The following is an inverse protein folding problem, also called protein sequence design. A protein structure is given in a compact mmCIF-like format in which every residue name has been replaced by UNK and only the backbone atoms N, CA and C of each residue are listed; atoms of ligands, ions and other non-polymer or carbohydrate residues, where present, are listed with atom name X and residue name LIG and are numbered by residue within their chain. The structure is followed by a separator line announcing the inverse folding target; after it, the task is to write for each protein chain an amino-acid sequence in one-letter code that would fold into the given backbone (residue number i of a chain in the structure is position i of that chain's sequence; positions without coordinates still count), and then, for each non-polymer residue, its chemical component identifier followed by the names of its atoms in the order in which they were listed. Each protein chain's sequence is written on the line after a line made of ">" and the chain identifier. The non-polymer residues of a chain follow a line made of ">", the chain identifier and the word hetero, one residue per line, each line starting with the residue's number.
data_IF_853680864844
#
_entry.id   IF_853680864844
#
_cell.length_a   1.000
_cell.length_b   1.000
_cell.length_c   1.000
_cell.angle_alpha   90.00
_cell.angle_beta   90.00
_cell.angle_gamma   90.00
#
_symmetry.space_group_name_H-M   'P 1'
#
loop_
_entity.id
_entity.type
_entity.pdbx_description
1 polymer ?
#
# COMPACT_ATOMS: atom_id res chain seq x y z
N UNK A 1 5.77 -23.33 -1.39
CA UNK A 1 6.07 -22.19 -0.20
C UNK A 1 7.51 -21.61 -0.09
N UNK A 2 8.27 -20.61 -0.48
CA UNK A 2 9.81 -20.60 0.20
C UNK A 2 9.60 -18.89 -0.11
N UNK A 3 11.04 -18.83 0.67
CA UNK A 3 10.81 -17.14 1.25
C UNK A 3 11.59 -16.57 -0.05
N UNK A 4 12.84 -17.37 -0.83
CA UNK A 4 13.48 -16.40 -1.90
C UNK A 4 12.98 -16.46 -3.00
N UNK A 5 11.57 -17.40 -2.92
CA UNK A 5 10.39 -17.16 -4.17
C UNK A 5 9.67 -16.28 -4.03
N UNK A 6 9.40 -16.01 -2.78
CA UNK A 6 8.21 -14.85 -2.42
C UNK A 6 9.10 -13.34 -2.90
N UNK A 7 10.90 -13.07 -2.61
CA UNK A 7 11.15 -12.35 -2.64
C UNK A 7 11.56 -11.96 -4.56
N UNK A 8 11.93 -13.15 -5.22
CA UNK A 8 12.16 -13.14 -6.50
C UNK A 8 10.83 -12.54 -7.08
N UNK A 9 9.37 -13.09 -6.78
CA UNK A 9 8.23 -12.61 -7.40
C UNK A 9 8.26 -11.08 -6.54
N UNK A 10 8.57 -10.66 -5.37
CA UNK A 10 8.76 -9.01 -5.20
C UNK A 10 9.46 -8.48 -5.99
N UNK A 11 10.64 -8.94 -6.10
CA UNK A 11 11.39 -7.70 -7.30
C UNK A 11 10.96 -8.05 -9.26
N UNK A 12 9.91 -8.93 -8.90
CA UNK A 12 9.63 -8.66 -10.88
C UNK A 12 8.54 -7.70 -10.42
N UNK A 13 7.60 -7.65 -9.39
CA UNK A 13 6.69 -6.65 -9.03
C UNK A 13 6.91 -5.22 -9.20
N UNK A 14 8.53 -5.40 -8.76
CA UNK A 14 8.98 -4.01 -8.60
C UNK A 14 9.20 -3.87 -10.19
N UNK A 15 10.13 -4.16 -10.93
CA UNK A 15 10.29 -4.35 -12.46
C UNK A 15 9.27 -4.12 -13.34
N UNK A 16 8.33 -4.26 -13.38
CA UNK A 16 7.10 -4.53 -13.55
C UNK A 16 5.86 -2.95 -13.54
N UNK A 17 6.02 -2.68 -12.05
CA UNK A 17 5.95 -1.48 -11.81
C UNK A 17 6.47 -0.25 -12.42
N UNK A 18 7.84 -0.34 -12.94
CA UNK A 18 8.41 0.57 -12.83
C UNK A 18 8.35 0.94 -14.68
N UNK A 19 8.02 -0.56 -15.56
CA UNK A 19 7.96 -0.29 -16.53
C UNK A 19 6.28 0.07 -17.17
N UNK A 20 5.27 0.09 -15.99
CA UNK A 20 3.96 0.23 -16.34
C UNK A 20 3.93 1.70 -15.80
N UNK A 21 4.47 2.59 -14.79
CA UNK A 21 4.47 3.48 -14.67
C UNK A 21 5.27 4.84 -15.59
N UNK A 22 6.53 3.87 -16.35
CA UNK A 22 7.23 5.38 -17.34
C UNK A 22 6.30 4.32 -19.07
N UNK A 23 5.31 4.27 -18.81
CA UNK A 23 4.73 4.03 -20.23
C UNK A 23 4.35 4.95 -21.19
N UNK A 24 4.18 6.25 -20.71
CA UNK A 24 4.68 7.37 -21.29
C UNK A 24 6.40 8.05 -21.11
N UNK A 25 7.40 7.45 -22.07
CA UNK A 25 8.71 7.29 -21.52
C UNK A 25 8.59 8.97 -22.32
N UNK A 26 8.08 9.54 -22.98
CA UNK A 26 8.29 10.21 -23.93
C UNK A 26 8.10 11.65 -22.74
N UNK A 27 7.52 11.33 -21.65
CA UNK A 27 6.79 12.18 -20.19
C UNK A 27 8.02 12.54 -19.78
N UNK A 28 8.59 13.73 -19.40
CA UNK A 28 9.69 13.53 -17.99
C UNK A 28 9.16 13.29 -16.50
N UNK A 29 8.34 13.57 -16.31
CA UNK A 29 6.94 12.96 -15.46
C UNK A 29 6.91 11.47 -14.91
N UNK A 30 6.96 10.80 -15.96
CA UNK A 30 6.97 9.30 -15.71
C UNK A 30 8.07 9.03 -15.75
N UNK A 31 8.70 9.43 -16.35
CA UNK A 31 10.35 8.91 -16.15
C UNK A 31 10.82 9.18 -14.86
N UNK A 32 10.97 10.44 -14.22
CA UNK A 32 11.24 10.60 -12.91
C UNK A 32 10.50 9.72 -11.62
N UNK A 33 9.06 9.62 -11.83
CA UNK A 33 8.13 8.63 -11.34
C UNK A 33 8.30 7.41 -11.17
N UNK A 34 9.06 7.07 -12.45
CA UNK A 34 8.97 5.72 -12.76
C UNK A 34 10.38 5.12 -12.01
N UNK A 35 11.70 5.75 -12.24
CA UNK A 35 12.82 5.68 -11.52
C UNK A 35 12.92 5.76 -10.20
N UNK A 36 12.15 6.95 -9.74
CA UNK A 36 11.98 7.07 -7.75
C UNK A 36 11.07 5.88 -7.77
N UNK A 37 10.21 5.67 -7.82
CA UNK A 37 9.18 4.00 -7.55
C UNK A 37 10.28 2.79 -7.62
N UNK A 38 11.32 2.68 -8.52
CA UNK A 38 12.05 1.60 -8.61
C UNK A 38 13.55 1.55 -7.30
N UNK A 39 13.48 3.01 -7.39
CA UNK A 39 14.97 3.19 -6.37
C UNK A 39 14.64 2.64 -4.98
N UNK A 40 13.20 3.79 -4.30
CA UNK A 40 12.73 3.44 -3.49
C UNK A 40 12.01 2.00 -2.46
N UNK A 41 11.45 1.76 -4.13
CA UNK A 41 11.05 0.02 -3.79
C UNK A 41 12.22 -1.19 -3.96
N UNK A 42 13.05 -1.20 -4.76
CA UNK A 42 14.03 -1.83 -5.26
C UNK A 42 15.61 -1.93 -3.91
N UNK A 43 15.65 -0.79 -3.27
CA UNK A 43 16.31 -0.59 -2.07
C UNK A 43 15.78 -1.38 -0.96
N UNK A 44 14.23 -1.55 -1.01
CA UNK A 44 13.86 -1.70 0.55
C UNK A 44 13.72 -3.08 -0.05
N UNK A 45 13.71 -3.78 -1.34
CA UNK A 45 13.53 -5.17 -1.75
C UNK A 45 14.82 -5.81 -1.50
N UNK A 46 16.01 -5.09 -2.00
CA UNK A 46 17.37 -5.70 -1.09
C UNK A 46 17.68 -5.80 0.44
N UNK A 47 16.85 -4.96 1.10
CA UNK A 47 16.93 -5.10 2.43
C UNK A 47 16.47 -6.22 2.88
N UNK A 48 14.49 -6.19 2.43
CA UNK A 48 14.17 -7.47 2.86
C UNK A 48 14.48 -8.44 2.26
N UNK A 49 15.20 -8.75 1.03
CA UNK A 49 16.65 -10.19 1.17
C UNK A 49 17.16 -10.28 2.42
N UNK A 50 18.00 -9.39 2.71
CA UNK A 50 18.82 -9.94 3.98
C UNK A 50 18.37 -9.71 5.29
N UNK A 51 17.28 -9.24 5.77
CA UNK A 51 16.03 -9.44 6.49
C UNK A 51 15.15 -11.48 6.18
N UNK A 52 15.22 -11.57 4.90
CA UNK A 52 14.53 -13.08 5.06
C UNK A 52 15.94 -14.09 5.11
N UNK A 53 17.13 -13.93 4.49
CA UNK A 53 18.22 -14.60 4.51
C UNK A 53 19.04 -14.70 6.55
N UNK A 54 18.53 -13.46 7.02
CA UNK A 54 18.92 -13.68 8.04
C UNK A 54 18.40 -14.58 9.20
N UNK A 55 16.60 -13.85 8.91
CA UNK A 55 15.74 -15.12 9.31
C UNK A 55 15.65 -16.86 9.02
N UNK A 56 16.19 -16.84 7.68
CA UNK A 56 16.07 -18.56 7.08
C UNK A 56 17.39 -19.02 8.24
N UNK A 57 18.73 -18.09 8.02
CA UNK A 57 19.53 -18.53 9.10
C UNK A 57 19.34 -18.91 10.36
N UNK A 58 18.48 -18.07 10.94
CA UNK A 58 17.82 -18.03 12.40
C UNK A 58 17.11 -19.73 12.44
N UNK A 59 16.25 -19.70 11.29
CA UNK A 59 15.35 -21.24 11.83
C UNK A 59 16.12 -22.45 10.74
N UNK A 60 16.91 -21.97 10.08
CA UNK A 60 17.73 -23.57 9.44
C UNK A 60 17.02 -23.75 8.09
N UNK A 61 15.86 -22.92 7.58
CA UNK A 61 15.31 -22.97 6.91
C UNK A 61 14.11 -22.04 5.77
N UNK A 62 14.32 -22.28 4.57
CA UNK A 62 13.92 -20.76 4.10
C UNK A 62 12.26 -21.13 3.55
N UNK A 63 11.93 -22.60 3.85
CA UNK A 63 10.16 -23.32 3.77
C UNK A 63 9.70 -21.88 4.96
N UNK A 64 8.20 -21.35 4.01
CA UNK A 64 7.34 -20.10 4.29
C UNK A 64 7.00 -21.01 5.86
N UNK A 65 6.69 -21.84 5.67
CA UNK A 65 5.17 -22.58 6.58
C UNK A 65 6.51 -23.32 7.92
N UNK A 66 7.25 -23.53 7.58
CA UNK A 66 8.49 -24.36 9.14
C UNK A 66 9.02 -22.78 9.50
N UNK A 67 9.39 -21.33 8.82
CA UNK A 67 9.32 -20.47 9.15
C UNK A 67 8.45 -19.68 9.69
N UNK A 68 7.29 -19.49 9.49
CA UNK A 68 5.93 -19.00 10.30
C UNK A 68 5.75 -19.91 11.37
N UNK A 69 6.35 -21.36 11.73
CA UNK A 69 5.94 -21.96 12.88
C UNK A 69 6.51 -21.74 13.96
N UNK A 70 7.73 -21.17 13.38
CA UNK A 70 9.15 -21.40 14.43
C UNK A 70 8.85 -19.74 14.86
N UNK A 71 8.07 -19.03 14.85
CA UNK A 71 7.86 -17.74 15.54
C UNK A 71 8.68 -17.11 16.93
N UNK A 72 8.62 -18.14 17.95
CA UNK A 72 9.49 -18.03 19.07
C UNK A 72 10.86 -18.03 18.88
N UNK A 73 11.20 -18.83 18.67
CA UNK A 73 12.91 -19.07 18.17
C UNK A 73 13.40 -17.66 17.25
N UNK A 74 13.00 -16.97 16.69
CA UNK A 74 12.98 -16.25 15.80
C UNK A 74 12.96 -14.77 16.80
N UNK A 75 12.03 -14.87 17.85
CA UNK A 75 11.82 -13.40 18.91
C UNK A 75 12.53 -13.91 19.44
N UNK A 76 12.97 -14.86 20.19
CA UNK A 76 14.36 -15.01 21.41
C UNK A 76 15.29 -15.07 20.98
N UNK A 77 16.15 -14.90 19.34
CA UNK A 77 16.75 -14.41 18.56
C UNK A 77 18.02 -13.62 19.03
N UNK A 78 18.94 -13.07 19.05
CA UNK A 78 19.66 -12.00 19.23
C UNK A 78 19.75 -11.27 18.37
N UNK A 79 19.48 -11.66 16.85
CA UNK A 79 19.27 -10.98 15.53
C UNK A 79 17.93 -10.60 15.23
N UNK A 80 17.16 -10.79 15.86
CA UNK A 80 15.76 -10.27 15.51
C UNK A 80 15.25 -9.05 15.27
N UNK A 81 16.03 -8.36 16.05
CA UNK A 81 15.33 -6.69 16.33
C UNK A 81 16.05 -6.27 14.52
N UNK A 82 17.44 -6.29 14.06
CA UNK A 82 17.78 -6.25 12.99
C UNK A 82 17.14 -7.05 11.61
N UNK A 83 16.92 -8.41 12.02
CA UNK A 83 16.43 -8.96 11.28
C UNK A 83 15.01 -8.78 10.59
N UNK A 84 13.84 -7.86 12.16
CA UNK A 84 12.93 -7.28 11.93
C UNK A 84 12.85 -5.91 11.28
N UNK A 85 13.76 -5.04 11.57
CA UNK A 85 13.86 -3.51 10.60
C UNK A 85 14.00 -4.19 9.38
N UNK A 86 14.73 -5.00 8.73
CA UNK A 86 15.18 -5.36 7.38
C UNK A 86 14.12 -5.83 6.65
N UNK A 87 13.05 -6.19 6.95
CA UNK A 87 12.10 -6.80 6.76
C UNK A 87 10.67 -5.42 6.68
N UNK A 88 10.85 -4.67 7.86
CA UNK A 88 9.92 -3.28 7.83
C UNK A 88 10.24 -2.63 6.72
N UNK A 89 11.16 -2.81 6.89
CA UNK A 89 12.19 -1.32 5.43
C UNK A 89 11.44 -1.88 4.44
N UNK A 90 11.87 -3.47 3.87
CA UNK A 90 11.46 -3.77 2.49
C UNK A 90 9.56 -3.97 2.11
N UNK A 91 8.76 -3.77 3.88
CA UNK A 91 7.68 -3.64 3.44
C UNK A 91 7.22 -2.06 3.29
N UNK A 92 7.47 -1.40 4.04
CA UNK A 92 7.10 0.09 4.38
C UNK A 92 8.19 0.86 3.10
N UNK A 93 8.87 0.58 2.39
CA UNK A 93 8.92 1.45 0.98
C UNK A 93 8.33 1.07 0.08
N UNK A 94 7.66 -0.32 -0.06
CA UNK A 94 6.86 -1.30 -1.08
C UNK A 94 5.41 -0.71 -0.75
N UNK A 95 4.93 -0.25 0.44
CA UNK A 95 3.62 -0.04 0.59
C UNK A 95 3.65 1.80 1.13
N UNK A 96 4.58 2.34 0.59
CA UNK A 96 4.37 3.81 0.90
C UNK A 96 4.19 4.74 2.14
N UNK A 97 4.85 3.53 3.36
CA UNK A 97 4.74 4.60 4.48
C UNK A 97 5.57 5.02 4.48
N UNK A 98 5.72 6.02 5.57
CA UNK A 98 6.52 7.26 6.41
C UNK A 98 7.94 6.21 6.76
N UNK A 99 8.90 7.04 6.34
CA UNK A 99 9.21 8.41 5.87
C UNK A 99 9.32 8.17 3.93
N UNK A 100 8.93 6.71 3.32
CA UNK A 100 9.33 5.84 2.17
C UNK A 100 8.00 6.81 0.93
N UNK A 101 6.58 7.27 1.68
CA UNK A 101 5.39 7.78 1.03
C UNK A 101 6.02 8.25 0.08
N UNK A 102 6.82 9.08 -0.19
CA UNK A 102 7.02 10.55 -1.58
C UNK A 102 6.91 9.96 -2.85
N UNK A 103 7.34 8.57 -2.88
CA UNK A 103 7.18 8.24 -4.57
C UNK A 103 5.78 7.46 -5.21
N UNK A 104 5.09 7.27 -4.31
CA UNK A 104 3.20 6.91 -4.71
C UNK A 104 2.67 7.95 -5.44
N UNK A 105 2.90 9.50 -4.79
CA UNK A 105 2.18 10.78 -5.53
C UNK A 105 3.02 10.83 -7.39
N UNK A 106 4.09 10.83 -7.11
CA UNK A 106 4.85 10.63 -8.27
C UNK A 106 4.40 9.50 -9.45
N UNK A 107 4.80 8.16 -8.89
CA UNK A 107 3.63 7.51 -9.66
C UNK A 107 2.53 7.98 -10.31
N UNK A 108 1.65 8.77 -10.22
CA UNK A 108 0.71 9.14 -10.56
C UNK A 108 0.31 9.81 -11.81
N UNK A 109 1.87 9.25 -12.38
CA UNK A 109 2.27 9.97 -13.92
C UNK A 109 1.79 9.20 -14.78
N UNK A 110 1.58 8.16 -14.49
CA UNK A 110 1.09 6.56 -15.03
C UNK A 110 -0.22 7.07 -15.69
N UNK A 111 -0.63 6.14 -16.91
CA UNK A 111 -2.16 5.95 -17.40
C UNK A 111 -3.09 5.52 -16.28
N UNK A 112 -3.92 6.12 -16.27
CA UNK A 112 -5.16 5.71 -15.07
C UNK A 112 -5.70 4.38 -14.82
N UNK A 113 -5.82 3.71 -15.79
CA UNK A 113 -5.65 2.12 -15.38
C UNK A 113 -4.91 1.71 -14.87
N UNK A 114 -3.36 1.62 -15.07
CA UNK A 114 -2.23 1.68 -14.28
C UNK A 114 -2.30 2.04 -13.46
N UNK A 115 -2.58 2.98 -12.81
CA UNK A 115 -3.04 3.98 -11.32
C UNK A 115 -3.92 3.03 -10.34
N UNK A 116 -4.95 2.78 -11.31
CA UNK A 116 -5.93 2.11 -10.92
C UNK A 116 -5.86 0.46 -10.12
N UNK A 117 -4.88 -0.19 -11.23
CA UNK A 117 -4.37 -1.56 -10.89
C UNK A 117 -3.20 -1.82 -9.76
N UNK A 118 -2.15 -0.96 -9.95
CA UNK A 118 -0.89 -0.55 -9.11
C UNK A 118 -1.06 -0.39 -7.67
N UNK A 119 -2.40 0.80 -7.99
CA UNK A 119 -2.16 1.61 -6.39
C UNK A 119 -3.88 0.99 -5.64
N UNK A 120 -4.59 0.63 -6.14
CA UNK A 120 -5.86 -0.26 -5.70
C UNK A 120 -5.31 -1.35 -4.92
N UNK A 121 -5.00 -2.13 -5.79
CA UNK A 121 -4.81 -4.28 -5.53
C UNK A 121 -3.95 -4.54 -5.19
N UNK A 122 -2.69 -4.04 -6.07
CA UNK A 122 -1.27 -4.70 -6.04
C UNK A 122 -0.08 -4.41 -5.42
N UNK A 123 0.63 -3.67 -6.67
CA UNK A 123 1.66 -2.95 -5.94
C UNK A 123 1.82 -2.62 -4.00
N UNK A 124 1.15 -1.61 -3.60
CA UNK A 124 1.49 -0.85 -2.59
C UNK A 124 0.68 -1.95 -1.35
N UNK A 125 -0.05 -2.63 -2.03
CA UNK A 125 -0.69 -3.74 -0.86
C UNK A 125 0.48 -4.86 -0.46
N UNK A 126 1.32 -5.43 -1.74
CA UNK A 126 2.58 -6.63 -1.08
C UNK A 126 3.30 -6.29 0.06
N UNK A 127 3.72 -4.86 0.71
CA UNK A 127 4.36 -4.66 1.73
C UNK A 127 3.23 -5.08 2.91
N UNK A 128 2.04 -4.94 2.80
CA UNK A 128 0.85 -5.37 4.04
C UNK A 128 0.83 -6.43 4.10
N UNK A 129 0.77 -7.14 2.99
CA UNK A 129 0.75 -8.57 2.89
C UNK A 129 1.79 -9.33 3.48
N UNK A 130 3.11 -8.92 3.21
CA UNK A 130 3.81 -8.86 3.62
C UNK A 130 3.91 -9.15 5.29
N UNK A 131 3.33 -8.32 6.01
CA UNK A 131 3.10 -8.20 7.07
C UNK A 131 2.46 -8.63 8.03
N UNK A 132 0.96 -9.18 7.06
CA UNK A 132 -0.08 -10.19 7.69
C UNK A 132 0.66 -11.23 7.89
N UNK A 133 0.89 -11.82 6.31
CA UNK A 133 1.91 -13.30 6.32
C UNK A 133 2.72 -13.39 7.39
N UNK A 134 3.86 -12.75 7.41
CA UNK A 134 4.51 -12.61 8.40
C UNK A 134 4.31 -12.76 10.26
N UNK A 135 3.23 -12.10 10.19
CA UNK A 135 2.86 -11.79 11.23
C UNK A 135 2.59 -12.80 12.60
N UNK A 136 2.24 -14.47 12.54
CA UNK A 136 2.43 -14.99 13.17
C UNK A 136 4.12 -15.01 13.90
N UNK A 137 5.17 -15.18 12.87
CA UNK A 137 6.08 -15.23 13.01
C UNK A 137 6.92 -13.95 13.98
N UNK A 138 6.46 -12.66 13.65
CA UNK A 138 6.98 -11.47 13.88
C UNK A 138 6.31 -10.61 15.00
N UNK A 139 5.16 -10.68 14.51
CA UNK A 139 4.45 -9.57 15.27
C UNK A 139 4.02 -10.76 17.27
N UNK A 140 4.11 -9.66 18.28
CA UNK A 140 3.67 -9.97 19.45
C UNK A 140 4.75 -9.18 20.81
N UNK A 141 5.52 -8.92 20.12
CA UNK A 141 6.80 -7.65 20.62
C UNK A 141 6.54 -6.39 20.70
N UNK A 142 7.12 -5.67 21.90
CA UNK A 142 7.34 -4.31 21.99
C UNK A 142 7.38 -3.50 20.52
N UNK A 143 8.94 -4.31 19.82
CA UNK A 143 9.71 -3.43 18.98
C UNK A 143 8.76 -3.56 17.87
N UNK A 144 7.87 -4.54 17.58
CA UNK A 144 7.23 -4.54 16.53
C UNK A 144 5.63 -3.74 16.61
N UNK A 145 5.22 -3.69 17.98
CA UNK A 145 4.12 -2.86 18.21
C UNK A 145 4.76 -1.32 18.09
N UNK A 146 5.70 -0.49 18.96
CA UNK A 146 6.42 0.76 18.42
C UNK A 146 6.55 0.66 16.88
N UNK A 147 7.11 -0.21 16.52
CA UNK A 147 8.08 0.38 14.57
C UNK A 147 6.57 0.70 13.83
N UNK A 148 6.15 -0.56 13.62
CA UNK A 148 4.34 -0.69 13.05
C UNK A 148 3.61 0.33 13.10
N UNK A 149 3.08 0.21 14.79
CA UNK A 149 1.97 1.12 15.03
C UNK A 149 2.60 2.66 14.91
N UNK A 150 3.78 3.35 15.35
CA UNK A 150 3.75 4.50 14.87
C UNK A 150 3.89 4.36 13.70
N UNK A 151 4.94 3.94 13.07
CA UNK A 151 5.05 4.26 10.85
C UNK A 151 3.39 4.32 10.89
N UNK A 152 2.66 3.53 10.99
CA UNK A 152 1.15 3.36 10.41
C UNK A 152 0.21 4.51 10.72
N UNK A 153 0.39 5.03 12.35
CA UNK A 153 0.18 6.14 12.89
C UNK A 153 0.03 7.53 11.95
N UNK A 154 1.80 7.56 11.72
CA UNK A 154 2.67 8.83 11.10
C UNK A 154 1.77 8.93 9.61
N UNK A 155 1.72 7.95 8.91
CA UNK A 155 1.83 7.41 7.66
C UNK A 155 -0.07 7.88 7.56
N UNK A 156 -0.51 7.36 8.40
CA UNK A 156 -2.37 7.79 8.77
C UNK A 156 -2.82 9.02 8.50
N UNK A 157 -2.02 10.14 9.44
CA UNK A 157 -2.42 10.96 9.68
C UNK A 157 -1.63 12.26 8.51
N UNK A 158 -0.12 11.69 8.03
CA UNK A 158 0.74 12.52 7.24
C UNK A 158 -0.70 12.93 5.81
N UNK A 159 -0.53 11.11 5.41
CA UNK A 159 -1.83 10.84 4.29
C UNK A 159 -2.91 11.88 4.67
N UNK A 160 -3.79 11.91 5.19
CA UNK A 160 -5.10 12.22 5.47
C UNK A 160 -4.64 14.19 5.50
N UNK A 161 -3.76 14.13 6.14
CA UNK A 161 -3.68 16.15 6.26
C UNK A 161 -3.33 16.46 4.56
N UNK A 162 -2.51 15.46 4.23
CA UNK A 162 -1.76 16.57 2.86
C UNK A 162 -2.90 15.62 1.94
N UNK A 163 -4.06 14.98 1.93
CA UNK A 163 -5.13 14.32 0.69
C UNK A 163 -6.15 16.11 1.01
N UNK A 164 -6.32 16.85 2.37
CA UNK A 164 -7.01 18.01 2.07
C UNK A 164 -6.68 18.91 1.20
N UNK A 165 -5.41 19.09 0.85
CA UNK A 165 -4.85 20.51 0.26
C UNK A 165 -4.99 19.60 -1.32
N UNK A 166 -5.27 18.95 -2.10
CA UNK A 166 -4.99 18.08 -3.13
C UNK A 166 -5.86 18.66 -4.34
N UNK A 167 -6.30 19.70 -5.06
CA UNK A 167 -7.42 19.15 -6.15
C UNK A 167 -7.03 18.97 -7.15
N UNK A 168 -5.78 17.96 -7.43
CA UNK A 168 -6.29 16.85 -8.24
C UNK A 168 -6.64 15.76 -8.43
N UNK A 169 -7.17 15.10 -9.16
CA UNK A 169 -7.81 13.71 -8.42
C UNK A 169 -7.01 12.84 -8.10
N UNK A 170 -5.92 12.70 -9.14
CA UNK A 170 -5.72 11.56 -8.62
C UNK A 170 -4.35 11.92 -7.72
N UNK A 171 -4.04 12.89 -7.43
CA UNK A 171 -3.29 13.21 -6.42
C UNK A 171 -3.66 13.09 -4.93
N UNK A 172 -5.16 13.51 -5.04
CA UNK A 172 -5.74 13.30 -3.67
C UNK A 172 -5.92 11.71 -3.16
N UNK A 173 -6.44 11.34 -4.66
CA UNK A 173 -6.47 9.52 -4.79
C UNK A 173 -5.43 9.05 -3.85
N UNK A 174 -4.36 9.41 -4.05
CA UNK A 174 -2.53 8.85 -4.02
C UNK A 174 -2.31 9.64 -2.83
N UNK A 175 -2.65 10.30 -2.11
CA UNK A 175 -2.31 10.33 -0.54
C UNK A 175 -3.60 10.07 0.62
N UNK A 176 -4.56 9.89 -0.24
CA UNK A 176 -6.14 9.08 0.51
C UNK A 176 -5.07 7.77 0.61
N UNK A 177 -4.68 7.12 -0.15
CA UNK A 177 -4.42 5.66 -0.17
C UNK A 177 -3.24 5.56 0.56
N UNK A 178 -1.99 6.49 0.53
CA UNK A 178 -0.91 6.18 1.55
C UNK A 178 -1.74 6.32 3.48
N UNK A 179 -2.89 7.15 3.22
CA UNK A 179 -3.61 7.43 4.43
C UNK A 179 -4.22 5.98 5.13
N UNK A 180 -4.58 5.65 4.29
CA UNK A 180 -5.64 4.05 4.47
C UNK A 180 -4.20 3.21 4.48
N UNK A 181 -3.54 2.57 3.63
CA UNK A 181 -2.20 1.93 4.15
C UNK A 181 -1.28 2.33 5.48
N UNK A 182 -1.78 3.18 6.09
CA UNK A 182 -1.41 3.68 6.96
C UNK A 182 -1.87 3.15 8.54
N UNK A 183 -3.54 3.56 7.58
CA UNK A 183 -4.26 3.04 9.41
C UNK A 183 -4.23 1.05 9.01
N UNK A 184 -3.76 0.39 7.76
CA UNK A 184 -4.32 -1.06 7.60
C UNK A 184 -2.63 -1.34 8.65
N UNK A 185 -1.64 -0.81 8.64
CA UNK A 185 -0.26 -0.87 8.87
C UNK A 185 -0.58 -0.57 10.59
N UNK A 186 -1.45 0.35 10.60
CA UNK A 186 -1.43 0.53 12.35
C UNK A 186 -2.14 -0.21 12.99
N UNK A 187 -3.33 -1.02 12.51
CA UNK A 187 -3.78 -1.79 13.06
C UNK A 187 -3.01 -3.36 13.13
N UNK A 188 -2.36 -3.78 11.91
CA UNK A 188 -1.46 -4.90 12.39
C UNK A 188 -0.15 -4.74 13.35
N UNK A 189 0.16 -3.57 13.64
CA UNK A 189 0.92 -2.99 14.78
C UNK A 189 0.53 -2.89 16.34
N UNK A 190 -0.88 -3.07 16.36
CA UNK A 190 -1.58 -3.38 17.74
C UNK A 190 -1.48 -4.54 18.42
N UNK A 191 -0.90 -5.75 17.79
CA UNK A 191 -0.41 -6.86 18.64
C UNK A 191 -2.03 -7.55 18.89
N UNK A 192 -2.78 -7.36 18.56
CA UNK A 192 -4.23 -7.70 19.04
C UNK A 192 -5.00 -8.52 17.13
N UNK A 193 -5.84 -9.90 17.84
CA UNK A 193 -6.21 -10.74 16.49
C UNK A 193 -7.59 -9.88 15.90
N UNK A 194 -8.42 -9.45 16.84
CA UNK A 194 -8.92 -8.73 15.89
C UNK A 194 -8.90 -7.38 14.98
N UNK A 195 -7.72 -6.69 15.79
CA UNK A 195 -6.78 -5.49 14.63
C UNK A 195 -6.34 -6.57 13.51
N UNK A 196 -5.99 -7.42 13.64
CA UNK A 196 -5.35 -7.98 12.23
C UNK A 196 -6.65 -8.32 11.13
N UNK A 197 -7.46 -9.23 12.09
CA UNK A 197 -8.98 -9.21 11.04
C UNK A 197 -9.18 -8.38 10.28
N UNK A 198 -9.35 -7.32 11.29
CA UNK A 198 -10.10 -5.75 10.39
C UNK A 198 -9.12 -5.41 9.27
N UNK A 199 -8.08 -5.41 9.76
CA UNK A 199 -6.45 -5.15 8.68
C UNK A 199 -7.08 -5.46 7.47
N UNK A 200 -7.14 -6.85 7.71
CA UNK A 200 -7.33 -8.17 6.06
C UNK A 200 -8.93 -7.59 5.48
N UNK A 201 -9.60 -7.42 6.12
CA UNK A 201 -10.84 -6.91 5.95
C UNK A 201 -10.74 -5.70 5.33
N UNK A 202 -10.44 -4.72 6.02
CA UNK A 202 -10.11 -2.85 5.23
C UNK A 202 -9.30 -3.64 4.22
N UNK A 203 -8.14 -4.21 3.96
CA UNK A 203 -7.39 -4.56 2.27
C UNK A 203 -8.59 -4.79 1.61
N UNK A 204 -9.21 -5.83 1.51
CA UNK A 204 -10.57 -5.85 0.39
C UNK A 204 -11.41 -4.97 0.25
N UNK A 205 -11.97 -4.07 1.32
CA UNK A 205 -12.89 -2.95 1.06
C UNK A 205 -12.31 -2.09 0.11
N UNK A 206 -10.91 -1.42 0.41
CA UNK A 206 -10.04 -0.52 0.31
C UNK A 206 -10.02 -0.59 -1.42
N UNK A 207 -9.43 -2.37 -1.91
CA UNK A 207 -9.23 -2.41 -3.20
C UNK A 207 -10.57 -2.26 -4.13
N UNK A 208 -11.73 -2.51 -3.68
CA UNK A 208 -13.05 -2.17 -4.23
C UNK A 208 -12.97 -0.34 -4.30
N UNK A 209 -13.41 -0.07 -3.61
CA UNK A 209 -13.72 1.61 -3.47
C UNK A 209 -12.59 2.19 -4.12
N UNK A 210 -11.29 2.02 -3.83
CA UNK A 210 -10.03 2.25 -4.40
C UNK A 210 -10.07 2.28 -5.92
N UNK A 211 -10.38 0.99 -6.86
CA UNK A 211 -10.29 0.42 -8.00
C UNK A 211 -11.56 1.72 -8.39
N UNK A 212 -12.68 1.52 -7.75
CA UNK A 212 -13.90 2.27 -8.35
C UNK A 212 -13.47 3.53 -8.84
N UNK A 213 -12.70 4.36 -7.73
CA UNK A 213 -12.49 5.67 -7.47
C UNK A 213 -11.63 6.38 -8.70
N UNK A 214 -10.00 5.77 -8.63
CA UNK A 214 -9.06 5.57 -10.22
C UNK A 214 -9.94 5.54 -11.50
N UNK A 215 -10.43 4.44 -11.42
CA UNK A 215 -11.71 4.46 -13.08
C UNK A 215 -12.15 5.66 -13.08
N UNK A 216 -13.14 5.98 -12.32
CA UNK A 216 -14.10 7.38 -12.19
C UNK A 216 -13.55 8.61 -12.57
N UNK A 217 -12.16 8.88 -12.05
CA UNK A 217 -11.15 9.45 -11.96
C UNK A 217 -10.26 9.72 -13.54
N UNK A 218 -10.47 8.54 -14.30
CA UNK A 218 -9.39 8.21 -15.32
C UNK A 218 -10.63 8.51 -16.57
N UNK A 219 -11.86 8.04 -16.61
CA UNK A 219 -12.59 8.19 -17.60
C UNK A 219 -13.02 9.99 -16.87
N UNK A 220 -13.02 10.52 -15.76
CA UNK A 220 -13.25 12.17 -15.69
C UNK A 220 -11.89 13.10 -16.58
N UNK A 221 -10.75 12.43 -16.47
CA UNK A 221 -9.68 12.98 -17.13
C UNK A 221 -9.62 12.65 -18.97
N UNK A 222 -10.40 11.68 -19.27
CA UNK A 222 -10.18 11.37 -20.76
C UNK A 222 -11.41 12.03 -21.11
N UNK A 223 -12.06 12.71 -20.65
CA UNK A 223 -13.43 13.09 -21.09
C UNK A 223 -13.70 14.98 -21.21
N UNK A 224 -12.64 15.11 -19.86
CA UNK A 224 -13.16 16.78 -19.76
C UNK A 224 -11.85 17.24 -20.09
N UNK A 225 -10.93 16.05 -20.33
CA UNK A 225 -9.38 17.01 -20.15
C UNK A 225 -8.73 17.51 -18.99
N UNK A 226 -9.38 17.18 -17.96
CA UNK A 226 -8.89 17.96 -16.80
C UNK A 226 -8.76 16.83 -15.52
N UNK A 227 -7.81 17.36 -14.54
CA UNK A 227 -8.01 16.58 -13.29
C UNK A 227 -8.48 17.19 -12.57
N UNK A 228 -8.31 18.93 -12.31
CA UNK A 228 -8.51 19.95 -11.45
C UNK A 228 -9.78 19.62 -10.72
N UNK A 229 -9.87 19.54 -9.86
CA UNK A 229 -11.46 19.59 -8.90
C UNK A 229 -12.22 21.09 -8.98
N UNK A 230 -11.92 21.90 -9.17
CA UNK A 230 -12.03 23.59 -9.27
C UNK A 230 -12.73 23.83 -10.46
N UNK A 231 -12.17 22.94 -11.57
CA UNK A 231 -12.82 23.13 -13.26
C UNK A 231 -13.63 22.60 -13.72
N UNK A 232 -14.07 21.14 -12.29
CA UNK A 232 -15.16 20.01 -13.02
C UNK A 232 -16.37 20.31 -12.46
N UNK A 233 -16.99 20.71 -13.06
CA UNK A 233 -18.62 20.80 -12.41
C UNK A 233 -19.77 20.45 -13.31
N UNK A 234 -20.88 19.99 -13.06
CA UNK A 234 -21.94 19.26 -13.88
C UNK A 234 -21.68 17.59 -13.72
N UNK A 235 -20.96 17.29 -13.59
CA UNK A 235 -20.48 15.65 -14.11
C UNK A 235 -21.90 14.76 -13.90
N UNK A 236 -22.62 15.06 -12.99
CA UNK A 236 -24.01 14.25 -12.53
C UNK A 236 -24.72 14.30 -14.04
N UNK A 237 -24.81 15.86 -14.70
CA UNK A 237 -25.69 15.96 -15.29
C UNK A 237 -24.90 15.29 -17.13
N UNK A 238 -23.67 15.27 -17.48
CA UNK A 238 -22.55 14.54 -18.65
C UNK A 238 -22.15 13.32 -18.38
N UNK A 239 -21.70 12.75 -17.38
CA UNK A 239 -21.44 11.58 -17.18
C UNK A 239 -22.24 11.07 -15.77
N UNK A 240 -23.58 11.00 -16.14
CA UNK A 240 -24.14 10.16 -14.67
C UNK A 240 -23.98 8.74 -14.10
N UNK A 241 -23.58 8.09 -14.99
CA UNK A 241 -23.18 6.70 -14.80
C UNK A 241 -21.67 6.98 -14.07
N UNK A 242 -20.78 6.94 -14.62
CA UNK A 242 -19.19 7.76 -13.70
C UNK A 242 -19.42 8.75 -12.60
N UNK A 243 -20.59 9.65 -12.57
CA UNK A 243 -20.89 9.96 -10.92
C UNK A 243 -21.36 9.25 -10.16
N UNK A 244 -22.80 8.80 -10.68
CA UNK A 244 -23.15 7.61 -9.46
C UNK A 244 -22.13 6.79 -9.06
N UNK A 245 -21.34 5.86 -9.66
CA UNK A 245 -20.37 5.02 -8.84
C UNK A 245 -19.66 5.83 -8.26
N UNK A 246 -19.22 6.90 -8.87
CA UNK A 246 -17.85 7.80 -8.24
C UNK A 246 -18.17 8.03 -6.66
N UNK A 247 -20.05 8.54 -6.71
CA UNK A 247 -20.38 9.03 -5.41
C UNK A 247 -21.04 7.51 -4.15
N UNK A 248 -20.99 6.42 -4.78
CA UNK A 248 -21.11 5.25 -3.96
C UNK A 248 -19.48 4.84 -3.85
N UNK A 249 -19.01 4.86 -4.60
CA UNK A 249 -16.97 4.29 -4.23
C UNK A 249 -17.09 5.25 -2.61
N UNK A 250 -17.12 6.57 -2.70
CA UNK A 250 -16.57 7.93 -2.10
C UNK A 250 -17.46 7.75 -0.79
N UNK A 251 -18.71 7.53 -0.94
CA UNK A 251 -19.65 7.24 0.55
C UNK A 251 -19.36 6.06 0.74
N UNK A 252 -18.60 4.92 0.61
CA UNK A 252 -17.84 3.60 1.08
C UNK A 252 -16.68 4.41 1.64
N UNK A 253 -15.94 4.82 1.25
CA UNK A 253 -14.52 5.14 1.52
C UNK A 253 -15.26 6.29 2.76
N UNK A 254 -15.96 6.91 2.79
CA UNK A 254 -16.32 7.62 4.20
C UNK A 254 -16.57 6.64 5.06
N UNK A 255 -17.20 5.62 4.70
CA UNK A 255 -17.86 4.36 5.68
C UNK A 255 -19.04 4.66 6.17
N UNK A 256 -20.09 4.92 5.12
CA UNK A 256 -21.69 5.08 5.07
C UNK A 256 -22.25 4.03 5.22
N UNK A 257 -22.81 4.34 6.77
CA UNK A 257 -24.44 2.55 6.26
C UNK A 257 -24.13 2.41 5.41
N UNK A 258 -24.99 0.45 5.76
CA UNK A 258 -24.76 0.07 4.18
C UNK A 258 -24.05 -0.40 2.73
N UNK A 259 -22.79 0.23 3.11
CA UNK A 259 -21.76 -0.02 2.04
C UNK A 259 -20.72 -0.45 3.03
N UNK A 260 -20.04 -1.06 2.35
CA UNK A 260 -18.68 -2.40 2.63
C UNK A 260 -17.59 -1.21 3.28
N UNK A 261 -17.62 -0.31 3.30
CA UNK A 261 -16.29 0.59 4.00
C UNK A 261 -17.03 0.81 5.15
N UNK A 262 -18.40 0.90 5.68
CA UNK A 262 -18.86 0.89 7.15
C UNK A 262 -18.51 -0.01 7.89
N UNK A 263 -18.62 -1.54 7.54
CA UNK A 263 -18.25 -2.53 8.57
C UNK A 263 -16.72 -2.59 8.66
N UNK A 264 -15.80 -2.36 7.64
CA UNK A 264 -14.20 -2.37 8.28
C UNK A 264 -13.68 -1.40 9.25
N UNK A 265 -14.48 -0.04 9.23
CA UNK A 265 -14.55 0.89 9.93
C UNK A 265 -15.02 0.60 11.65
N UNK A 266 -15.76 0.14 11.54
CA UNK A 266 -16.35 -0.17 12.65
C UNK A 266 -15.75 -1.51 13.72
N UNK A 267 -14.83 -2.06 13.08
CA UNK A 267 -13.87 -3.35 13.25
C UNK A 267 -12.78 -2.81 13.92
#
# INVERSE_FOLDING_TARGET
>A
NNMIQLWMFWELTSISSFLLISFWSHKPDARKGARMALTVTGTGGLALLAGLLLIGNIVGSYDLDTVLASGDLIKAHAAYPIALILVLLGAFTKSAQFPFHFWLPHAMAAPTPVSAYLHSATMVKAGIFLLCRFYPALAGTDLWFMIVSLTGLITLLLGAYIALFKHDLKGLLAYSTISHLGLITLLLGLNSDLAAVAAVFHIINHATFKASLFMAAGIIDHETGSRDMRKLNGLMKYMPHTATLAIVAALSMAGVPLLNGFLSKEM
#
